data_IF_184694564899
#
_entry.id   IF_184694564899
#
_cell.length_a   1.000
_cell.length_b   1.000
_cell.length_c   1.000
_cell.angle_alpha   90.00
_cell.angle_beta   90.00
_cell.angle_gamma   90.00
#
_symmetry.space_group_name_H-M   'P 1'
#
loop_
_entity.id
_entity.type
_entity.pdbx_description
1 polymer ?
#
# COMPACT_ATOMS: atom_id res chain seq x y z
N UNK A 1 -23.73 -35.61 0.23
CA UNK A 1 -23.21 -34.72 -0.78
C UNK A 1 -22.22 -33.34 0.38
N UNK A 2 -21.59 -32.82 -0.10
CA UNK A 2 -21.30 -32.00 0.79
C UNK A 2 -21.03 -30.67 0.03
N UNK A 3 -21.66 -29.76 0.37
CA UNK A 3 -21.44 -28.35 -0.44
C UNK A 3 -20.04 -28.18 -0.62
N UNK A 4 -19.41 -27.44 -1.72
CA UNK A 4 -18.80 -26.84 -1.86
C UNK A 4 -18.47 -25.42 -1.08
N UNK A 5 -17.38 -25.32 -0.39
CA UNK A 5 -17.47 -24.07 0.20
C UNK A 5 -17.86 -22.92 -0.32
N UNK A 6 -18.85 -21.84 -0.34
CA UNK A 6 -18.62 -20.37 -0.74
C UNK A 6 -17.72 -19.79 -1.46
N UNK A 7 -17.53 -19.65 -2.73
CA UNK A 7 -16.20 -19.04 -3.02
C UNK A 7 -16.40 -17.43 -2.51
N UNK A 8 -15.46 -16.65 -2.23
CA UNK A 8 -15.30 -15.25 -1.79
C UNK A 8 -15.52 -14.84 -2.98
N UNK A 9 -16.54 -13.24 -2.95
CA UNK A 9 -16.66 -12.41 -3.48
C UNK A 9 -15.44 -12.08 -4.79
N UNK A 10 -15.29 -11.48 -5.94
CA UNK A 10 -14.08 -11.01 -6.24
C UNK A 10 -14.30 -9.66 -6.31
N UNK A 11 -13.55 -8.66 -5.79
CA UNK A 11 -13.53 -7.37 -6.46
C UNK A 11 -12.29 -6.63 -7.68
N UNK A 12 -12.61 -6.58 -8.87
CA UNK A 12 -11.74 -6.22 -9.98
C UNK A 12 -11.56 -4.72 -9.71
N UNK A 13 -10.59 -4.08 -9.71
CA UNK A 13 -9.86 -2.83 -9.76
C UNK A 13 -9.32 -2.55 -11.04
N UNK A 14 -10.02 -2.01 -11.46
CA UNK A 14 -9.57 -1.37 -13.43
C UNK A 14 -8.85 0.07 -13.42
N UNK A 15 -7.91 0.55 -13.15
CA UNK A 15 -7.27 1.90 -13.24
C UNK A 15 -5.70 1.82 -13.21
N UNK A 16 -5.39 3.28 -12.81
CA UNK A 16 -4.27 3.65 -12.82
C UNK A 16 -3.55 3.39 -11.84
N UNK A 17 -1.84 3.07 -12.61
CA UNK A 17 -0.67 2.75 -11.68
C UNK A 17 0.16 3.92 -11.55
N UNK A 18 0.54 4.35 -11.06
CA UNK A 18 1.65 5.31 -11.42
C UNK A 18 2.32 5.24 -9.83
N UNK A 19 4.37 5.41 -10.04
CA UNK A 19 4.82 5.42 -8.97
C UNK A 19 4.95 7.61 -8.74
N UNK A 20 4.50 7.69 -7.72
CA UNK A 20 4.52 9.16 -6.59
C UNK A 20 6.07 9.49 -6.62
N UNK A 21 6.81 10.51 -7.25
CA UNK A 21 7.61 11.19 -6.79
C UNK A 21 7.94 12.67 -6.67
N UNK A 22 8.18 12.58 -5.11
CA UNK A 22 7.44 13.68 -4.04
C UNK A 22 8.98 14.44 -4.16
N UNK A 23 8.93 15.60 -4.56
CA UNK A 23 9.42 16.89 -3.87
C UNK A 23 8.99 17.56 -2.77
N UNK A 24 9.76 17.36 -2.05
CA UNK A 24 9.41 18.87 -0.62
C UNK A 24 10.36 20.01 -1.10
N UNK A 25 10.23 21.09 -1.43
CA UNK A 25 10.47 22.26 -1.50
C UNK A 25 10.28 23.61 -0.81
N UNK A 26 10.79 24.99 -0.23
CA UNK A 26 10.71 25.44 0.40
C UNK A 26 9.05 26.75 -0.17
N UNK A 27 9.39 26.75 -1.54
CA UNK A 27 8.22 27.39 -2.23
C UNK A 27 7.91 26.83 -3.35
N UNK A 28 6.81 26.82 -3.96
CA UNK A 28 6.83 26.14 -5.28
C UNK A 28 7.48 27.21 -6.46
N UNK A 29 8.37 26.20 -7.10
CA UNK A 29 9.30 27.01 -8.43
C UNK A 29 8.69 27.76 -8.87
N UNK A 30 8.85 29.01 -9.29
CA UNK A 30 9.17 29.75 -10.68
C UNK A 30 9.04 29.95 -11.81
N UNK A 31 8.83 29.65 -13.21
CA UNK A 31 9.30 29.74 -14.50
C UNK A 31 10.91 30.15 -14.20
N UNK A 32 11.69 29.40 -14.62
CA UNK A 32 12.95 29.23 -14.65
C UNK A 32 13.87 29.08 -13.42
N UNK A 33 13.52 28.90 -12.77
CA UNK A 33 13.94 28.83 -11.28
C UNK A 33 14.15 26.89 -10.98
N UNK A 34 15.35 27.30 -10.88
CA UNK A 34 16.31 25.90 -10.12
C UNK A 34 16.17 25.64 -8.63
N UNK A 35 15.22 25.31 -7.88
CA UNK A 35 15.08 24.74 -5.99
C UNK A 35 15.60 23.76 -5.92
N UNK A 36 16.50 23.84 -4.59
CA UNK A 36 16.92 22.71 -3.82
C UNK A 36 15.99 22.26 -3.00
N UNK A 37 15.34 20.61 -3.00
CA UNK A 37 14.31 19.88 -2.37
C UNK A 37 15.09 19.73 -1.01
N UNK A 38 14.28 20.13 0.17
CA UNK A 38 14.76 19.44 1.57
C UNK A 38 14.85 18.06 1.48
N UNK A 39 13.91 17.34 1.02
CA UNK A 39 13.41 15.72 0.83
C UNK A 39 12.93 15.74 -0.37
N UNK A 40 13.01 14.25 -0.77
CA UNK A 40 12.95 13.48 -1.88
C UNK A 40 12.17 12.16 -1.26
N UNK A 41 10.58 11.73 -1.76
CA UNK A 41 10.53 10.32 -1.33
C UNK A 41 9.88 9.94 -3.02
N UNK A 42 9.78 8.26 -2.85
CA UNK A 42 9.18 7.58 -3.81
C UNK A 42 8.29 6.73 -3.08
N UNK A 43 6.73 6.80 -4.01
CA UNK A 43 5.89 5.89 -3.39
C UNK A 43 5.20 5.14 -4.25
N UNK A 44 4.65 4.19 -3.94
CA UNK A 44 3.53 3.45 -4.83
C UNK A 44 2.51 4.09 -5.24
N UNK A 45 1.85 4.76 -6.30
CA UNK A 45 0.50 5.34 -6.03
C UNK A 45 -0.20 5.45 -6.77
N UNK A 46 -1.52 6.23 -7.54
CA UNK A 46 -2.22 5.66 -8.63
C UNK A 46 -3.48 5.58 -7.97
N UNK A 47 -4.50 6.78 -8.50
CA UNK A 47 -5.80 6.00 -7.63
C UNK A 47 -6.64 4.39 -8.28
N UNK A 48 -6.74 3.89 -8.87
CA UNK A 48 -6.82 2.46 -9.45
C UNK A 48 -5.71 1.43 -7.63
N UNK A 49 -4.42 1.60 -8.24
CA UNK A 49 -3.97 1.06 -7.07
C UNK A 49 -3.93 1.30 -6.03
N UNK A 50 -4.26 2.43 -5.18
CA UNK A 50 -4.85 2.77 -3.66
C UNK A 50 -5.92 2.45 -3.54
N UNK A 51 -6.91 2.36 -4.43
CA UNK A 51 -8.41 1.64 -4.29
C UNK A 51 -7.96 0.07 -3.82
N UNK A 52 -7.27 -0.61 -5.11
CA UNK A 52 -7.15 -2.09 -4.78
C UNK A 52 -6.85 -2.13 -3.40
N UNK A 53 -5.89 -1.63 -3.23
CA UNK A 53 -4.91 -1.44 -1.63
C UNK A 53 -6.50 -1.58 -0.58
N UNK A 54 -7.15 -0.66 -0.57
CA UNK A 54 -7.67 -0.52 0.34
C UNK A 54 -9.03 -1.27 0.56
N UNK A 55 -9.76 -1.81 -0.36
CA UNK A 55 -10.24 -3.11 -0.80
C UNK A 55 -9.52 -4.13 -0.24
N UNK A 56 -8.17 -4.58 -0.61
CA UNK A 56 -7.46 -5.78 0.35
C UNK A 56 -7.13 -5.59 1.77
N UNK A 57 -6.96 -4.40 2.60
CA UNK A 57 -6.80 -3.96 3.51
C UNK A 57 -8.34 -4.45 4.35
N UNK A 58 -9.20 -4.13 3.69
CA UNK A 58 -10.45 -3.85 4.53
C UNK A 58 -11.13 -5.28 3.94
N UNK A 59 -10.76 -6.25 3.01
CA UNK A 59 -11.11 -7.33 3.33
C UNK A 59 -10.62 -8.22 3.93
N UNK A 60 -9.62 -7.94 4.83
CA UNK A 60 -9.00 -8.88 5.79
C UNK A 60 -9.16 -8.15 7.37
N UNK A 61 -9.86 -9.49 7.90
CA UNK A 61 -10.25 -9.39 9.27
C UNK A 61 -9.11 -8.46 10.51
N UNK A 62 -9.09 -8.00 11.24
CA UNK A 62 -7.93 -7.63 12.21
C UNK A 62 -7.95 -8.50 13.28
N UNK A 63 -6.75 -9.02 13.09
CA UNK A 63 -6.64 -10.15 14.65
C UNK A 63 -6.79 -10.46 15.94
N UNK A 64 -8.13 -10.61 16.60
CA UNK A 64 -8.80 -10.56 17.70
C UNK A 64 -7.86 -9.99 18.84
N UNK A 65 -6.67 -9.63 19.11
CA UNK A 65 -5.74 -9.23 19.60
C UNK A 65 -5.09 -7.77 19.63
N UNK A 66 -6.35 -7.18 19.18
CA UNK A 66 -6.61 -5.75 19.41
C UNK A 66 -7.92 -5.23 20.21
N UNK A 67 -8.77 -6.34 20.30
CA UNK A 67 -9.89 -6.23 21.07
C UNK A 67 -9.92 -5.76 22.47
N UNK A 68 -8.96 -6.26 22.79
CA UNK A 68 -8.97 -6.15 24.71
C UNK A 68 -7.78 -5.29 24.64
N UNK A 69 -8.08 -4.29 25.00
CA UNK A 69 -6.88 -3.22 25.87
C UNK A 69 -7.79 -1.60 26.09
N UNK A 70 -8.72 -1.76 26.05
CA UNK A 70 -9.30 -0.56 26.66
C UNK A 70 -10.78 -0.77 27.86
N UNK A 71 -9.95 -1.51 28.71
CA UNK A 71 -10.55 -1.52 29.90
C UNK A 71 -9.59 -2.09 31.19
N UNK A 72 -8.87 -1.32 31.50
CA UNK A 72 -8.01 -1.55 32.62
C UNK A 72 -6.87 -0.31 33.19
N UNK A 73 -7.31 1.51 32.64
CA UNK A 73 -6.74 2.34 33.26
C UNK A 73 -7.43 3.49 34.02
N UNK A 74 -8.34 2.96 34.62
CA UNK A 74 -9.34 3.55 36.25
C UNK A 74 -9.35 2.91 36.95
N UNK A 75 -8.73 2.36 37.90
CA UNK A 75 -8.91 1.54 39.17
C UNK A 75 -7.33 1.33 40.10
N UNK A 76 -6.64 2.60 39.97
CA UNK A 76 -4.98 2.37 41.36
C UNK A 76 -4.50 3.49 41.16
N UNK A 77 -5.21 4.82 41.69
CA UNK A 77 -4.32 5.68 42.31
C UNK A 77 -4.82 5.49 43.66
N UNK A 78 -4.08 4.73 44.72
CA UNK A 78 -4.23 4.37 46.23
C UNK A 78 -2.83 3.65 46.50
N UNK A 79 -2.10 4.55 47.00
CA UNK A 79 -1.02 4.51 48.21
C UNK A 79 0.02 3.16 48.35
N UNK A 80 1.31 3.19 48.86
CA UNK A 80 2.51 2.49 49.24
C UNK A 80 3.35 2.54 48.82
N UNK A 81 4.32 3.27 49.78
CA UNK A 81 5.59 3.44 50.03
C UNK A 81 6.61 2.40 49.97
N UNK A 82 7.70 1.78 49.87
CA UNK A 82 8.73 0.65 49.90
C UNK A 82 9.61 0.56 49.45
N UNK A 83 10.88 0.69 49.69
CA UNK A 83 12.39 0.40 49.20
C UNK A 83 12.21 -1.01 49.52
N UNK A 84 12.66 -2.09 48.64
CA UNK A 84 13.36 -3.34 48.66
C UNK A 84 14.37 -4.15 47.55
N UNK A 85 15.54 -4.57 47.70
CA UNK A 85 16.48 -4.46 46.70
C UNK A 85 16.04 -6.08 46.01
N UNK A 86 16.92 -5.94 45.11
CA UNK A 86 17.47 -7.82 44.41
C UNK A 86 16.50 -8.76 44.34
N UNK A 87 16.57 -9.76 43.55
CA UNK A 87 17.83 -10.04 42.63
C UNK A 87 17.49 -10.25 41.34
N UNK A 88 18.99 -10.72 40.46
CA UNK A 88 19.12 -11.33 39.22
C UNK A 88 18.27 -12.42 38.83
N UNK A 89 17.77 -12.95 37.69
CA UNK A 89 17.65 -14.07 37.47
C UNK A 89 17.66 -14.03 35.85
N UNK A 90 18.33 -15.25 35.51
CA UNK A 90 18.95 -15.50 33.65
C UNK A 90 17.45 -16.68 33.64
N UNK A 91 17.68 -16.53 32.28
CA UNK A 91 16.74 -17.88 31.65
C UNK A 91 16.18 -17.24 30.00
N UNK A 92 16.77 -17.42 29.17
CA UNK A 92 16.74 -18.72 28.39
C UNK A 92 16.15 -18.83 27.47
N UNK A 93 16.02 -18.71 26.23
CA UNK A 93 14.96 -19.49 25.01
C UNK A 93 13.47 -19.37 25.21
N UNK A 94 12.76 -18.94 24.51
CA UNK A 94 12.06 -19.27 23.25
C UNK A 94 11.66 -18.75 22.22
N UNK A 95 12.33 -18.57 20.85
CA UNK A 95 12.12 -17.97 19.92
C UNK A 95 10.23 -18.73 19.09
N UNK A 96 9.03 -18.30 20.01
CA UNK A 96 8.15 -18.89 19.66
C UNK A 96 7.75 -18.11 17.73
N UNK A 97 8.48 -18.96 16.92
CA UNK A 97 7.84 -18.46 15.75
C UNK A 97 6.42 -18.40 15.55
N UNK A 98 5.93 -17.13 15.56
CA UNK A 98 4.84 -16.77 15.52
C UNK A 98 4.29 -17.12 13.86
N UNK A 99 3.31 -18.54 14.11
CA UNK A 99 2.66 -18.76 13.36
C UNK A 99 1.27 -17.39 12.67
N UNK A 100 1.46 -16.47 12.17
CA UNK A 100 0.65 -15.65 11.84
C UNK A 100 -0.64 -16.23 10.69
N UNK A 101 -1.81 -16.40 12.66
CA UNK A 101 -3.23 -16.65 11.54
C UNK A 101 -3.19 -15.77 10.45
N UNK A 102 -3.05 -16.67 9.11
CA UNK A 102 -3.55 -15.71 8.01
C UNK A 102 -5.37 -15.00 8.11
N UNK A 103 -5.32 -13.75 8.37
CA UNK A 103 -6.44 -13.75 8.72
C UNK A 103 -7.66 -14.08 7.65
N UNK A 104 -8.31 -14.36 7.89
CA UNK A 104 -9.66 -15.39 6.78
C UNK A 104 -9.97 -13.35 5.99
N UNK A 105 -9.77 -13.53 4.73
CA UNK A 105 -10.04 -12.52 3.88
C UNK A 105 -12.01 -13.11 3.33
N UNK A 106 -12.60 -11.86 3.77
CA UNK A 106 -14.18 -12.20 3.27
C UNK A 106 -14.20 -11.42 1.62
N UNK A 107 -13.13 -10.80 1.04
CA UNK A 107 -13.21 -10.80 -0.86
C UNK A 107 -12.15 -11.11 -0.71
N UNK A 108 -12.10 -11.53 -2.41
CA UNK A 108 -10.66 -11.40 -3.17
C UNK A 108 -10.54 -10.60 -3.74
N UNK A 109 -9.21 -9.53 -4.07
CA UNK A 109 -9.06 -8.15 -5.02
C UNK A 109 -7.90 -8.58 -6.16
N UNK A 110 -8.67 -8.37 -7.17
CA UNK A 110 -7.72 -7.84 -8.50
C UNK A 110 -7.36 -6.86 -8.84
N UNK A 111 -6.80 -6.80 -9.33
CA UNK A 111 -6.34 -5.30 -10.35
C UNK A 111 -5.82 -5.39 -11.40
N UNK A 112 -6.03 -4.66 -12.17
CA UNK A 112 -6.19 -4.97 -13.74
C UNK A 112 -5.55 -3.46 -14.45
N UNK A 113 -4.42 -3.54 -14.84
CA UNK A 113 -3.75 -2.01 -15.07
C UNK A 113 -2.35 -2.77 -16.37
N UNK A 114 -2.01 -1.47 -16.47
CA UNK A 114 -0.71 -1.70 -17.38
C UNK A 114 0.90 -0.72 -16.44
N UNK A 115 2.06 -1.45 -16.42
CA UNK A 115 3.07 -1.04 -16.28
C UNK A 115 3.94 -0.95 -17.25
N UNK A 116 4.90 -0.35 -17.15
CA UNK A 116 6.17 -0.42 -18.03
C UNK A 116 6.97 -1.42 -17.62
N UNK A 117 8.19 -2.09 -18.26
CA UNK A 117 8.97 -3.30 -18.34
C UNK A 117 10.24 -2.39 -17.59
N UNK A 118 10.42 -2.11 -16.47
CA UNK A 118 10.93 -0.76 -15.76
C UNK A 118 10.66 -1.22 -14.34
N UNK A 119 11.75 -0.36 -13.29
CA UNK A 119 11.95 -1.10 -11.92
C UNK A 119 10.73 -0.35 -11.07
N UNK A 120 9.91 0.69 -11.50
CA UNK A 120 8.57 1.47 -10.41
C UNK A 120 7.66 0.31 -11.13
N UNK A 121 7.47 -0.54 -12.10
CA UNK A 121 6.61 -1.78 -12.93
C UNK A 121 6.94 -2.69 -11.60
N UNK A 122 8.06 -2.90 -11.63
CA UNK A 122 7.96 -4.33 -10.86
C UNK A 122 8.13 -3.73 -9.37
N UNK A 123 8.16 -2.46 -8.62
CA UNK A 123 7.86 -1.84 -7.77
C UNK A 123 6.03 -2.26 -7.33
N UNK A 124 5.49 -1.20 -8.26
CA UNK A 124 4.28 -1.63 -8.01
C UNK A 124 3.49 -2.44 -7.85
N UNK A 125 3.62 -3.51 -8.96
CA UNK A 125 3.24 -5.19 -8.67
C UNK A 125 3.42 -5.63 -7.48
N UNK A 126 4.58 -6.07 -7.26
CA UNK A 126 5.19 -6.35 -5.67
C UNK A 126 4.35 -5.48 -4.76
N UNK A 127 4.40 -4.14 -4.26
CA UNK A 127 3.66 -3.79 -3.85
C UNK A 127 2.04 -3.88 -3.40
N UNK A 128 1.40 -4.25 -4.36
CA UNK A 128 -0.02 -4.56 -4.44
C UNK A 128 0.39 -6.10 -3.94
N UNK A 129 0.93 -6.91 -4.45
CA UNK A 129 0.72 -8.41 -4.11
C UNK A 129 0.96 -8.66 -2.68
N UNK A 130 1.84 -7.41 -1.90
CA UNK A 130 2.54 -7.58 -0.27
C UNK A 130 1.20 -7.00 0.32
N UNK A 131 0.23 -6.53 -0.06
CA UNK A 131 -0.86 -6.23 0.39
C UNK A 131 -2.35 -7.27 0.12
N UNK A 132 -1.95 -8.49 -0.41
CA UNK A 132 -2.48 -9.77 -1.34
C UNK A 132 -4.01 -9.15 -2.65
N UNK A 133 -3.36 -8.03 -2.77
CA UNK A 133 -3.94 -7.87 -4.75
C UNK A 133 -3.48 -8.78 -5.85
N UNK A 134 -4.18 -9.69 -6.20
CA UNK A 134 -3.79 -10.61 -7.37
C UNK A 134 -3.73 -9.47 -8.54
N UNK A 135 -2.74 -9.89 -8.82
CA UNK A 135 -2.00 -8.91 -9.82
C UNK A 135 -1.56 -9.04 -11.20
N UNK A 136 -1.70 -10.47 -10.76
CA UNK A 136 -2.09 -11.09 -12.57
C UNK A 136 -2.41 -10.96 -14.02
N UNK A 137 -3.46 -9.55 -13.65
CA UNK A 137 -3.88 -9.08 -14.58
C UNK A 137 -3.62 -7.55 -14.82
N UNK A 138 -2.32 -7.21 -14.02
CA UNK A 138 -1.31 -6.01 -14.44
C UNK A 138 -0.39 -6.48 -15.70
N UNK A 139 -0.49 -5.71 -16.84
CA UNK A 139 0.15 -6.07 -17.73
C UNK A 139 1.49 -5.63 -17.85
N UNK A 140 2.45 -5.95 -17.90
CA UNK A 140 4.08 -5.02 -18.82
C UNK A 140 3.68 -4.94 -19.73
N UNK A 141 4.07 -3.42 -20.26
CA UNK A 141 4.09 -3.49 -21.80
C UNK A 141 5.71 -2.94 -21.71
N UNK A 142 6.22 -3.50 -22.65
CA UNK A 142 7.48 -3.72 -23.15
C UNK A 142 7.26 -3.08 -24.88
N UNK A 143 7.47 -1.75 -24.47
CA UNK A 143 7.71 -0.75 -25.89
C UNK A 143 8.27 0.18 -25.39
N UNK A 144 9.19 0.44 -26.52
CA UNK A 144 10.34 0.92 -26.56
C UNK A 144 10.22 2.74 -26.27
N UNK A 145 10.23 3.11 -25.24
CA UNK A 145 9.50 4.87 -24.76
C UNK A 145 8.41 4.55 -23.74
N UNK A 146 7.96 3.58 -23.16
CA UNK A 146 6.87 3.24 -22.55
C UNK A 146 6.73 2.90 -21.18
N UNK A 147 7.23 3.66 -20.26
CA UNK A 147 7.39 3.85 -19.04
C UNK A 147 6.72 3.61 -18.17
N UNK A 148 6.58 2.58 -16.99
CA UNK A 148 5.64 2.79 -15.95
C UNK A 148 4.89 4.59 -15.67
N UNK A 149 3.61 4.80 -15.64
CA UNK A 149 3.23 6.16 -15.19
C UNK A 149 3.57 6.71 -13.88
N UNK A 150 3.68 8.24 -13.93
CA UNK A 150 4.80 8.83 -12.76
C UNK A 150 3.93 9.67 -12.51
N UNK A 151 3.67 10.09 -11.21
CA UNK A 151 3.32 11.57 -10.56
C UNK A 151 4.26 12.48 -9.80
N UNK A 152 4.99 13.26 -11.22
CA UNK A 152 6.12 14.25 -9.89
C UNK A 152 4.81 15.16 -9.44
N UNK A 153 5.15 15.03 -8.28
CA UNK A 153 4.44 15.88 -6.61
C UNK A 153 5.71 16.97 -5.96
N UNK A 154 5.28 18.21 -6.52
CA UNK A 154 5.96 19.31 -5.42
C UNK A 154 5.12 19.63 -4.67
N UNK A 155 5.63 19.31 -3.57
CA UNK A 155 4.60 20.27 -1.97
C UNK A 155 5.58 20.93 -1.13
N UNK A 156 4.98 22.22 -1.17
CA UNK A 156 5.33 23.45 -0.56
C UNK A 156 5.48 23.20 1.00
N UNK A 157 6.53 23.24 1.34
CA UNK A 157 6.29 22.69 2.37
C UNK A 157 6.13 24.03 3.86
N UNK A 158 5.94 25.26 3.68
CA UNK A 158 5.24 25.89 4.54
C UNK A 158 3.62 25.85 4.79
N UNK A 159 2.81 25.65 3.59
CA UNK A 159 1.94 25.97 3.26
C UNK A 159 0.60 24.32 3.06
N UNK A 160 1.86 23.07 2.64
CA UNK A 160 1.45 21.86 2.28
C UNK A 160 0.59 21.80 0.81
N UNK A 161 0.16 23.08 -0.16
CA UNK A 161 -0.51 23.02 -0.74
C UNK A 161 0.84 21.95 -2.44
N UNK A 162 -0.25 21.33 -3.10
CA UNK A 162 0.18 20.67 -3.77
C UNK A 162 0.48 20.69 -5.10
N UNK A 163 1.74 20.37 -6.22
CA UNK A 163 1.57 20.82 -7.92
C UNK A 163 2.05 19.40 -8.30
N UNK A 164 1.03 18.78 -8.96
CA UNK A 164 1.28 17.52 -9.56
C UNK A 164 1.42 17.77 -11.33
N UNK A 165 1.62 17.09 -11.97
CA UNK A 165 2.53 16.73 -13.14
C UNK A 165 2.63 15.16 -13.73
N UNK A 166 1.69 15.02 -14.62
CA UNK A 166 1.53 13.63 -14.52
C UNK A 166 1.87 12.90 -16.12
N UNK A 167 3.00 12.15 -15.81
CA UNK A 167 3.46 11.37 -17.04
C UNK A 167 2.66 9.99 -16.73
N UNK A 168 1.25 9.70 -17.89
CA UNK A 168 0.87 8.70 -17.82
C UNK A 168 1.50 7.52 -17.72
N UNK A 169 2.53 7.28 -18.89
CA UNK A 169 3.24 6.18 -19.37
C UNK A 169 2.16 4.91 -19.77
N UNK A 170 2.55 3.85 -19.10
CA UNK A 170 1.97 2.62 -19.57
C UNK A 170 0.59 2.57 -19.43
N UNK A 171 -0.06 3.52 -18.45
CA UNK A 171 -1.38 3.18 -18.45
C UNK A 171 -2.22 3.68 -19.65
N UNK A 172 -1.55 4.75 -20.36
CA UNK A 172 -2.16 4.72 -21.84
C UNK A 172 -2.29 3.66 -23.20
N UNK A 173 -1.32 2.81 -22.83
CA UNK A 173 -1.59 1.85 -23.32
C UNK A 173 -2.58 0.98 -22.97
N UNK A 174 -3.66 1.03 -22.01
CA UNK A 174 -4.85 0.42 -22.11
C UNK A 174 -6.09 0.93 -22.89
N UNK A 175 -6.44 0.24 -23.96
CA UNK A 175 -7.26 0.10 -24.71
C UNK A 175 -8.23 -0.38 -24.33
N UNK A 176 -9.71 0.52 -24.89
CA UNK A 176 -11.23 -0.35 -24.25
C UNK A 176 -11.13 -1.75 -25.19
N UNK A 177 -10.47 -1.96 -26.57
CA UNK A 177 -10.33 -3.48 -26.78
C UNK A 177 -9.89 -4.30 -26.19
N UNK A 178 -9.37 -4.16 -25.08
CA UNK A 178 -8.34 -5.01 -24.18
C UNK A 178 -9.16 -5.48 -23.20
N UNK A 179 -10.70 -4.70 -22.73
CA UNK A 179 -11.49 -4.88 -21.97
C UNK A 179 -12.09 -6.29 -22.23
N UNK A 180 -12.23 -6.91 -22.71
CA UNK A 180 -13.35 -7.87 -23.93
C UNK A 180 -12.93 -9.29 -23.38
N UNK A 181 -10.97 -9.51 -23.02
CA UNK A 181 -10.61 -10.77 -23.21
C UNK A 181 -10.67 -11.32 -21.64
N UNK A 182 -11.39 -10.27 -20.65
CA UNK A 182 -11.18 -10.76 -19.54
C UNK A 182 -12.66 -11.05 -19.25
N UNK A 183 -13.57 -10.89 -19.61
CA UNK A 183 -15.03 -11.29 -19.27
C UNK A 183 -15.43 -12.98 -19.66
N UNK A 184 -14.60 -13.50 -20.69
CA UNK A 184 -14.94 -15.00 -20.77
C UNK A 184 -13.76 -15.87 -20.17
#
# INVERSE_FOLDING_TARGET
>A
MATPPPRLPLITVLGSLNMDLVAYVPHHPVPGETLTADRFATSPGGKGANQAVACAKLSRARPASFASSSSQTQQQLGAGSGSGAGPAGAGGADSAAATTATATATARVSMVGRVGADAHGAALRAGLAAFGVDVRRVAVVAAPGVDTGVALIVVDVPTGENRIVLSPGANYAFLPGECWWWWW
#
